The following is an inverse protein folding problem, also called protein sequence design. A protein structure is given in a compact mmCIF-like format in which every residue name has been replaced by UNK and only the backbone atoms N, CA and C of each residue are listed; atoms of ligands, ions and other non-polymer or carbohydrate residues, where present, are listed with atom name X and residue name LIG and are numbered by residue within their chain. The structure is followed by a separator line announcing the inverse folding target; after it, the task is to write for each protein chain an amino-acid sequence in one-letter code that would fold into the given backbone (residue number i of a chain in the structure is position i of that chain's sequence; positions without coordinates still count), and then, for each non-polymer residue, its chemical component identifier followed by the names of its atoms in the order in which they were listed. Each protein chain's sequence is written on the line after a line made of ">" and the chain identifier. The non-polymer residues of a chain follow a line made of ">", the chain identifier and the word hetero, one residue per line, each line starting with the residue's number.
data_IF_815489087275
#
_entry.id   IF_815489087275
#
_cell.length_a   1.000
_cell.length_b   1.000
_cell.length_c   1.000
_cell.angle_alpha   90.00
_cell.angle_beta   90.00
_cell.angle_gamma   90.00
#
_symmetry.space_group_name_H-M   'P 1'
#
loop_
_entity.id
_entity.type
_entity.pdbx_description
1 polymer ?
#
# COMPACT_ATOMS: atom_id res chain seq x y z
N UNK A 1 12.20 5.05 4.22
CA UNK A 1 11.11 5.43 2.72
C UNK A 1 11.59 4.67 1.81
N UNK A 2 10.86 4.43 1.26
CA UNK A 2 11.04 3.76 -0.12
C UNK A 2 9.84 3.90 -1.44
N UNK A 3 10.45 4.07 -2.61
CA UNK A 3 9.52 3.72 -3.60
C UNK A 3 9.24 2.35 -4.29
N UNK A 4 7.46 2.38 -4.37
CA UNK A 4 6.91 0.58 -5.02
C UNK A 4 5.44 1.07 -5.57
N UNK A 5 5.63 -0.21 -5.66
CA UNK A 5 3.93 -0.07 -6.38
C UNK A 5 2.85 -0.72 -5.71
N UNK A 6 1.87 0.01 -5.34
CA UNK A 6 0.74 -0.60 -4.36
C UNK A 6 -0.42 -1.17 -4.94
N UNK A 7 -0.51 -2.48 -5.04
CA UNK A 7 -1.73 -3.38 -5.09
C UNK A 7 -3.15 -3.30 -4.22
N UNK A 8 -4.20 -2.49 -4.87
CA UNK A 8 -5.28 -2.30 -3.29
C UNK A 8 -6.22 -3.29 -4.21
N UNK A 9 -6.47 -4.55 -3.51
CA UNK A 9 -7.26 -5.31 -3.92
C UNK A 9 -7.03 -6.64 -5.13
N UNK A 10 -7.01 -7.70 -4.97
CA UNK A 10 -6.36 -8.78 -6.42
C UNK A 10 -6.46 -8.40 -7.37
N UNK A 11 -7.62 -7.36 -7.69
CA UNK A 11 -7.68 -6.62 -9.25
C UNK A 11 -7.57 -4.94 -9.92
N UNK A 12 -7.11 -4.41 -8.58
CA UNK A 12 -6.34 -3.18 -8.94
C UNK A 12 -5.02 -3.47 -10.17
N UNK A 13 -5.09 -2.41 -11.04
CA UNK A 13 -3.73 -2.10 -11.16
C UNK A 13 -3.01 -1.44 -10.06
N UNK A 14 -1.59 -2.01 -10.21
CA UNK A 14 -0.89 -1.40 -9.07
C UNK A 14 -0.65 -0.05 -9.49
N UNK A 15 -0.11 1.10 -8.20
CA UNK A 15 -0.52 2.21 -8.61
C UNK A 15 1.26 2.66 -7.94
N UNK A 16 1.89 3.50 -8.38
CA UNK A 16 3.36 4.24 -7.94
C UNK A 16 2.54 4.57 -6.45
N UNK A 17 3.41 4.70 -5.36
CA UNK A 17 3.54 5.45 -3.92
C UNK A 17 4.84 5.07 -3.26
N UNK A 18 4.52 6.04 -2.32
CA UNK A 18 5.87 6.09 -1.62
C UNK A 18 5.54 5.47 -0.39
N UNK A 19 6.24 4.83 0.51
CA UNK A 19 6.15 3.50 1.96
C UNK A 19 7.08 4.19 2.96
N UNK A 20 6.25 4.74 3.93
CA UNK A 20 7.44 4.84 5.34
C UNK A 20 7.62 3.63 6.39
N UNK A 21 8.21 3.00 6.72
CA UNK A 21 8.10 2.42 8.01
C UNK A 21 7.63 3.15 8.90
N UNK A 22 6.31 3.11 9.88
CA UNK A 22 6.14 3.76 10.89
C UNK A 22 6.40 2.86 12.90
N UNK A 23 7.24 2.28 12.25
CA UNK A 23 7.47 0.74 13.67
C UNK A 23 6.69 0.03 13.51
N UNK A 24 6.98 -1.50 13.97
CA UNK A 24 6.25 -2.75 14.46
C UNK A 24 6.07 -3.11 13.40
N UNK A 25 5.14 -3.67 12.99
CA UNK A 25 4.56 -4.20 11.94
C UNK A 25 3.33 -3.27 10.58
N UNK A 26 3.75 -1.82 11.26
CA UNK A 26 3.20 -1.22 10.41
C UNK A 26 3.76 -0.19 9.14
N UNK A 27 3.34 -0.16 8.16
CA UNK A 27 3.63 1.04 7.04
C UNK A 27 2.24 2.05 6.92
N UNK A 28 2.80 3.35 6.32
CA UNK A 28 2.11 4.17 5.86
C UNK A 28 2.46 4.17 4.40
N UNK A 29 1.43 3.81 3.09
CA UNK A 29 1.69 4.28 1.98
C UNK A 29 1.04 5.64 1.53
N UNK A 30 1.96 6.29 0.23
CA UNK A 30 1.41 7.84 -0.03
C UNK A 30 0.96 7.53 -1.42
N UNK A 31 0.05 7.44 -1.90
CA UNK A 31 -0.13 6.75 -3.38
C UNK A 31 0.53 7.77 -4.46
N UNK A 32 1.16 8.05 -5.61
CA UNK A 32 0.85 8.94 -6.45
C UNK A 32 -0.08 9.33 -7.10
N UNK A 33 -1.32 8.68 -6.82
CA UNK A 33 -2.43 9.17 -7.83
C UNK A 33 -3.56 8.70 -6.43
N UNK A 34 -4.82 9.31 -6.48
CA UNK A 34 -6.09 9.15 -5.80
C UNK A 34 -6.29 7.49 -6.02
N UNK A 35 -6.39 6.67 -5.29
CA UNK A 35 -7.02 5.18 -5.17
C UNK A 35 -8.33 5.63 -5.04
N UNK A 36 -9.68 4.46 -5.78
CA UNK A 36 -10.48 4.29 -5.20
C UNK A 36 -11.12 3.39 -4.63
N UNK A 37 -11.92 4.10 -3.22
CA UNK A 37 -12.28 2.75 -1.86
C UNK A 37 -11.26 2.08 -1.57
N UNK A 38 -10.31 2.57 -0.97
CA UNK A 38 -9.55 2.08 0.08
C UNK A 38 -10.33 1.70 1.38
N UNK A 39 -11.19 0.58 1.25
CA UNK A 39 -11.78 0.04 2.39
C UNK A 39 -10.66 -0.54 3.48
N UNK A 40 -11.23 0.02 5.00
CA UNK A 40 -10.24 -0.93 5.98
C UNK A 40 -11.09 -2.47 5.91
N UNK A 41 -9.92 -3.74 6.04
CA UNK A 41 -9.80 -4.42 5.80
C UNK A 41 -9.56 -5.25 4.55
N UNK A 42 -9.71 -4.36 3.91
CA UNK A 42 -8.96 -4.83 2.25
C UNK A 42 -7.66 -4.68 2.35
N UNK A 43 -6.94 -6.00 1.45
CA UNK A 43 -5.32 -5.76 1.47
C UNK A 43 -4.90 -4.99 0.37
N UNK A 44 -3.83 -4.14 1.10
CA UNK A 44 -2.73 -3.75 0.55
C UNK A 44 -1.43 -4.39 0.04
N UNK A 45 -0.91 -4.50 -1.02
CA UNK A 45 0.14 -5.33 -1.66
C UNK A 45 1.20 -4.55 -1.74
N UNK A 46 2.31 -4.32 -1.58
CA UNK A 46 3.96 -3.22 -2.18
C UNK A 46 5.13 -4.64 -3.21
N UNK A 47 5.03 -4.22 -4.24
CA UNK A 47 5.66 -4.83 -5.00
C UNK A 47 7.33 -3.49 -5.36
N UNK A 48 7.66 -4.17 -5.89
CA UNK A 48 9.12 -3.86 -6.69
C UNK A 48 9.40 -4.84 -8.33
N UNK A 49 9.01 -3.95 -8.64
CA UNK A 49 8.54 -4.28 -10.56
C UNK A 49 7.84 -5.94 -9.85
N UNK A 50 8.61 -7.00 -10.37
CA UNK A 50 7.72 -8.27 -10.13
C UNK A 50 7.40 -8.65 -8.90
N UNK A 51 8.65 -8.32 -8.12
CA UNK A 51 8.98 -8.77 -6.89
C UNK A 51 7.79 -8.94 -5.63
N UNK A 52 7.06 -9.78 -4.90
CA UNK A 52 6.21 -8.98 -4.14
C UNK A 52 7.06 -8.41 -2.47
N UNK A 53 7.08 -7.54 -1.92
CA UNK A 53 7.68 -6.87 -0.95
C UNK A 53 7.27 -7.44 0.22
N UNK A 54 5.74 -7.65 0.49
CA UNK A 54 5.14 -7.77 1.80
C UNK A 54 3.54 -7.23 1.07
N UNK A 55 2.37 -7.07 2.44
CA UNK A 55 1.68 -6.71 2.08
C UNK A 55 0.91 -6.50 3.52
N UNK A 56 -0.27 -5.66 3.66
CA UNK A 56 -1.10 -5.63 5.18
C UNK A 56 -2.32 -5.48 5.00
N UNK A 57 -3.07 -5.32 5.50
CA UNK A 57 -4.57 -5.05 5.72
C UNK A 57 -4.52 -3.52 6.54
N UNK A 58 -5.47 -2.44 5.48
CA UNK A 58 -5.39 -1.89 5.12
C UNK A 58 -6.39 -1.08 6.53
N UNK A 59 -6.07 -0.10 7.46
CA UNK A 59 -6.41 0.12 8.82
C UNK A 59 -7.24 1.68 8.34
N UNK A 60 -8.11 2.38 9.30
CA UNK A 60 -7.53 3.91 9.06
C UNK A 60 -7.20 4.45 9.50
N UNK A 61 -6.50 5.48 8.20
CA UNK A 61 -5.01 6.25 9.11
C UNK A 61 -5.85 7.23 10.25
N UNK A 62 -5.02 6.88 11.54
CA UNK A 62 -5.11 7.91 12.24
C UNK A 62 -4.79 9.78 11.85
N UNK A 63 -6.07 10.64 11.92
CA UNK A 63 -6.12 11.47 11.24
C UNK A 63 -4.89 12.09 11.68
#
# INVERSE_FOLDING_TARGET
>A
RFEASVRIRHRAPDVPAEVTMVGGDRFLVETAEPVWAPAPGQAAVLYDGAECLGGGRIVRSDG
#
